data_IF_110360383671
#
_entry.id   IF_110360383671
#
_cell.length_a   1.000
_cell.length_b   1.000
_cell.length_c   1.000
_cell.angle_alpha   90.00
_cell.angle_beta   90.00
_cell.angle_gamma   90.00
#
_symmetry.space_group_name_H-M   'P 1'
#
loop_
_entity.id
_entity.type
_entity.pdbx_description
1 polymer ?
#
# COMPACT_ATOMS: atom_id res chain seq x y z
N UNK A 1 6.46 -13.83 -3.16
CA UNK A 1 5.49 -13.63 -4.00
C UNK A 1 5.22 -12.46 -4.57
N UNK A 2 6.22 -12.29 -5.73
CA UNK A 2 5.93 -10.87 -6.92
C UNK A 2 4.19 -10.86 -7.00
N UNK A 3 4.52 -9.11 -6.77
CA UNK A 3 3.09 -8.07 -7.37
C UNK A 3 2.70 -9.03 -8.64
N UNK A 4 2.99 -9.36 -9.67
CA UNK A 4 2.71 -10.12 -10.71
C UNK A 4 1.58 -11.39 -10.69
N UNK A 5 2.33 -12.58 -9.92
CA UNK A 5 1.80 -13.67 -9.49
C UNK A 5 -0.23 -13.49 -8.72
N UNK A 6 0.01 -12.23 -8.28
CA UNK A 6 -1.24 -11.70 -7.53
C UNK A 6 -2.02 -10.67 -8.75
N UNK A 7 -1.34 -10.09 -9.42
CA UNK A 7 -2.27 -9.76 -10.56
C UNK A 7 -3.03 -10.65 -11.50
N UNK A 8 -2.21 -11.76 -12.23
CA UNK A 8 -2.73 -13.28 -12.43
C UNK A 8 -4.07 -13.29 -11.68
N UNK A 9 -3.90 -13.64 -10.56
CA UNK A 9 -5.00 -14.36 -9.54
C UNK A 9 -5.80 -13.46 -9.71
N UNK A 10 -5.94 -12.36 -9.39
CA UNK A 10 -7.16 -11.13 -9.38
C UNK A 10 -7.87 -10.53 -10.49
N UNK A 11 -7.15 -11.34 -11.59
CA UNK A 11 -7.69 -11.69 -12.91
C UNK A 11 -7.25 -9.90 -14.04
N UNK A 12 -6.22 -9.50 -13.50
CA UNK A 12 -6.02 -7.99 -13.95
C UNK A 12 -4.15 -8.19 -14.58
N UNK A 13 -4.36 -8.90 -15.56
CA UNK A 13 -2.94 -9.23 -16.60
C UNK A 13 -2.52 -8.22 -17.01
N UNK A 14 -1.79 -7.24 -17.51
CA UNK A 14 -1.03 -6.34 -18.40
C UNK A 14 -1.22 -6.56 -19.66
N UNK A 15 -1.53 -5.52 -20.57
CA UNK A 15 -1.68 -6.30 -22.27
C UNK A 15 -0.42 -5.50 -22.62
N UNK A 16 0.71 -5.69 -22.19
CA UNK A 16 2.06 -5.49 -22.85
C UNK A 16 3.25 -6.03 -21.17
N UNK A 17 3.83 -6.40 -21.99
CA UNK A 17 4.93 -7.25 -20.73
C UNK A 17 6.02 -5.69 -20.62
N UNK A 18 5.89 -5.36 -19.18
CA UNK A 18 6.00 -4.51 -18.40
C UNK A 18 7.68 -4.56 -18.50
N UNK A 19 8.17 -3.47 -19.34
CA UNK A 19 10.02 -3.26 -18.97
C UNK A 19 10.55 -3.01 -17.54
N UNK A 20 11.45 -3.65 -17.00
CA UNK A 20 11.66 -3.15 -15.82
C UNK A 20 12.09 -1.76 -15.73
N UNK A 21 11.81 -0.60 -16.71
CA UNK A 21 12.30 0.94 -16.79
C UNK A 21 10.63 1.60 -16.64
N UNK A 22 9.58 0.84 -17.20
CA UNK A 22 8.30 1.40 -17.37
C UNK A 22 7.81 1.97 -15.86
N UNK A 23 8.36 2.60 -15.29
CA UNK A 23 8.06 2.95 -13.81
C UNK A 23 5.97 3.65 -13.87
N UNK A 24 5.80 4.44 -15.07
CA UNK A 24 4.47 4.83 -15.18
C UNK A 24 3.39 3.47 -15.24
N UNK A 25 3.85 2.53 -15.94
CA UNK A 25 3.49 1.12 -15.91
C UNK A 25 3.11 0.06 -15.33
N UNK A 26 4.42 0.38 -13.93
CA UNK A 26 4.28 -0.25 -12.94
C UNK A 26 3.47 0.43 -11.53
N UNK A 27 3.32 2.07 -11.74
CA UNK A 27 2.75 2.80 -10.73
C UNK A 27 1.22 2.65 -11.06
N UNK A 28 0.57 2.64 -12.64
CA UNK A 28 -0.41 2.09 -13.04
C UNK A 28 -1.03 0.91 -12.58
N UNK A 29 -0.31 -0.35 -12.62
CA UNK A 29 -0.67 -1.45 -11.89
C UNK A 29 -0.44 -1.36 -10.48
N UNK A 30 0.11 -1.15 -9.83
CA UNK A 30 -0.07 -1.35 -8.34
C UNK A 30 -1.01 -0.13 -8.13
N UNK A 31 -1.78 0.55 -9.04
CA UNK A 31 -3.33 1.49 -8.55
C UNK A 31 -4.45 0.20 -9.03
N UNK A 32 -4.33 -0.65 -10.09
CA UNK A 32 -4.91 -1.42 -10.46
C UNK A 32 -5.02 -2.27 -9.45
N UNK A 33 -3.85 -3.01 -8.72
CA UNK A 33 -4.07 -4.13 -7.59
C UNK A 33 -4.66 -3.48 -6.56
N UNK A 34 -4.43 -2.22 -6.09
CA UNK A 34 -4.77 -1.84 -4.99
C UNK A 34 -6.27 -1.47 -5.25
N UNK A 35 -6.96 -0.89 -5.86
CA UNK A 35 -8.63 -0.86 -5.94
C UNK A 35 -9.06 -2.23 -6.56
N UNK A 36 -8.62 -3.61 -6.98
CA UNK A 36 -9.38 -4.59 -6.83
C UNK A 36 -9.09 -5.22 -5.57
N UNK A 37 -8.34 -5.20 -4.61
CA UNK A 37 -7.93 -5.55 -3.17
C UNK A 37 -8.67 -4.83 -2.52
N UNK A 38 -9.22 -3.63 -2.53
CA UNK A 38 -10.51 -2.71 -2.24
C UNK A 38 -11.60 -3.36 -2.40
N UNK A 39 -11.84 -4.07 -3.34
CA UNK A 39 -12.99 -4.45 -4.06
C UNK A 39 -13.26 -5.54 -3.37
N UNK A 40 -12.19 -6.67 -3.46
CA UNK A 40 -12.23 -7.57 -2.94
C UNK A 40 -12.54 -7.99 -1.16
N UNK A 41 -12.06 -6.48 -0.92
CA UNK A 41 -12.57 -6.97 0.60
C UNK A 41 -13.93 -6.29 0.90
N UNK A 42 -14.19 -5.61 0.38
CA UNK A 42 -15.61 -4.91 -0.01
C UNK A 42 -16.97 -6.10 0.39
N UNK A 43 -16.51 -6.77 -1.00
CA UNK A 43 -17.39 -8.01 -1.27
C UNK A 43 -16.97 -8.96 -0.42
N UNK A 44 -15.81 -9.44 0.83
CA UNK A 44 -15.82 -10.72 1.96
C UNK A 44 -16.34 -9.92 2.74
N UNK A 45 -16.56 -8.41 3.09
CA UNK A 45 -17.51 -7.93 4.19
C UNK A 45 -18.64 -8.14 3.87
N UNK A 46 -19.34 -7.84 2.70
CA UNK A 46 -21.08 -8.00 1.97
C UNK A 46 -21.29 -9.49 1.91
N UNK A 47 -20.21 -10.72 1.76
CA UNK A 47 -20.50 -12.26 2.00
C UNK A 47 -20.92 -12.59 0.50
N UNK A 48 -20.30 -11.67 -0.56
CA UNK A 48 -20.43 -12.00 -1.94
C UNK A 48 -19.63 -12.26 -2.71
N UNK A 49 -18.31 -12.39 -1.97
CA UNK A 49 -16.68 -13.14 -3.06
C UNK A 49 -17.18 -13.92 -3.35
N UNK A 50 -17.82 -14.88 -3.25
CA UNK A 50 -17.97 -15.93 -4.31
C UNK A 50 -19.10 -15.54 -5.46
N UNK A 51 -19.48 -15.05 -5.77
CA UNK A 51 -20.62 -14.29 -6.66
C UNK A 51 -20.00 -14.35 -7.92
N UNK A 52 -20.91 -13.78 -9.17
CA UNK A 52 -19.74 -13.76 -10.28
C UNK A 52 -20.56 -12.05 -10.15
N UNK A 53 -19.41 -11.28 -10.69
CA UNK A 53 -19.60 -9.91 -11.10
C UNK A 53 -20.51 -9.66 -12.35
N UNK A 54 -21.34 -9.24 -11.61
CA UNK A 54 -22.67 -8.27 -12.57
C UNK A 54 -22.30 -7.09 -13.30
N UNK A 55 -22.55 -6.80 -14.17
CA UNK A 55 -22.40 -5.22 -14.99
C UNK A 55 -23.55 -4.18 -14.19
N UNK A 56 -24.58 -5.05 -13.94
CA UNK A 56 -25.58 -4.10 -13.07
C UNK A 56 -25.75 -3.69 -11.54
N UNK A 57 -25.43 -2.40 -11.58
CA UNK A 57 -24.89 -1.93 -10.40
C UNK A 57 -26.19 -2.62 -9.46
N UNK A 58 -25.92 -2.89 -8.15
CA UNK A 58 -26.54 -2.86 -6.83
C UNK A 58 -27.18 -0.99 -6.45
N UNK A 59 -28.32 -1.70 -6.15
CA UNK A 59 -28.65 -0.06 -5.03
C UNK A 59 -28.87 -0.63 -3.57
N UNK A 60 -28.18 -0.24 -3.20
CA UNK A 60 -27.89 -0.41 -1.37
C UNK A 60 -28.33 1.07 -0.55
N UNK A 61 -29.01 0.77 0.48
CA UNK A 61 -29.22 1.93 0.96
C UNK A 61 -28.20 2.55 1.45
N UNK A 62 -28.33 3.77 1.57
CA UNK A 62 -26.81 4.46 2.39
C UNK A 62 -26.49 4.37 3.81
N UNK A 63 -27.38 4.08 4.45
CA UNK A 63 -26.87 3.67 5.98
C UNK A 63 -26.26 2.46 6.10
N UNK A 64 -27.04 1.60 5.33
CA UNK A 64 -26.29 0.33 5.22
C UNK A 64 -24.84 0.09 4.57
N UNK A 65 -24.81 0.75 3.82
CA UNK A 65 -23.50 0.92 2.84
C UNK A 65 -21.90 1.75 4.15
N UNK A 66 -22.46 2.84 4.29
CA UNK A 66 -21.88 3.08 5.01
C UNK A 66 -21.17 2.32 6.48
N UNK A 67 -21.88 1.63 6.98
CA UNK A 67 -21.59 0.90 8.08
C UNK A 67 -21.10 -0.48 7.10
N UNK A 68 -20.63 -1.27 5.75
CA UNK A 68 -20.01 -1.68 5.28
C UNK A 68 -18.81 -1.41 4.74
N UNK A 69 -18.60 -0.18 4.64
CA UNK A 69 -17.50 0.80 4.29
C UNK A 69 -16.83 0.30 5.54
N UNK A 70 -17.83 1.46 7.27
CA UNK A 70 -17.00 1.11 8.34
C UNK A 70 -16.47 -0.12 8.43
N UNK A 71 -17.23 -1.00 8.78
CA UNK A 71 -16.84 -2.67 9.13
C UNK A 71 -15.57 -2.96 7.98
N UNK A 72 -15.43 -2.52 6.98
CA UNK A 72 -14.16 -2.91 6.13
C UNK A 72 -12.95 -2.18 6.00
N UNK A 73 -13.28 -1.50 6.91
CA UNK A 73 -12.15 -0.06 7.46
C UNK A 73 -11.66 -0.49 8.15
N UNK A 74 -12.43 -0.93 9.57
CA UNK A 74 -12.22 -1.66 11.02
C UNK A 74 -11.48 -2.65 10.58
N UNK A 75 -11.61 -3.80 9.87
CA UNK A 75 -11.38 -5.12 9.32
C UNK A 75 -10.05 -4.87 8.89
N UNK A 76 -9.65 -4.27 7.57
CA UNK A 76 -8.81 -4.24 6.63
C UNK A 76 -7.47 -3.06 6.55
N UNK A 77 -8.26 -1.78 6.96
CA UNK A 77 -7.69 -0.17 6.47
C UNK A 77 -7.07 0.41 8.21
N UNK A 78 -7.71 -0.64 9.21
CA UNK A 78 -7.43 0.42 10.43
C UNK A 78 -5.79 0.19 10.91
N UNK A 79 -5.12 0.95 11.78
CA UNK A 79 -3.86 0.53 12.36
C UNK A 79 -3.90 -0.66 13.42
N UNK A 80 -5.20 -0.97 14.11
CA UNK A 80 -5.42 -1.74 14.96
C UNK A 80 -5.66 -2.83 14.21
N UNK A 81 -5.94 -3.31 13.15
CA UNK A 81 -6.46 -4.20 12.32
C UNK A 81 -5.21 -5.03 11.73
N UNK A 82 -3.85 -4.09 11.34
CA UNK A 82 -2.45 -4.40 10.65
C UNK A 82 -1.43 -4.60 11.95
N UNK A 83 -2.21 -4.02 13.30
CA UNK A 83 -1.28 -5.12 14.81
C UNK A 83 -1.77 -5.86 14.91
N UNK A 84 -2.78 -6.30 15.05
CA UNK A 84 -3.97 -7.44 15.36
C UNK A 84 -3.23 -8.85 14.56
N UNK A 85 -3.31 -8.83 13.07
CA UNK A 85 -2.71 -9.73 12.23
C UNK A 85 -1.08 -10.09 11.96
N UNK A 86 -0.13 -8.66 12.11
CA UNK A 86 1.18 -8.61 12.22
C UNK A 86 1.03 -9.15 14.05
N UNK A 87 0.36 -9.35 14.87
CA UNK A 87 1.30 -9.86 15.94
C UNK A 87 0.76 -11.80 16.00
N UNK A 88 -0.42 -11.67 15.51
CA UNK A 88 -1.14 -13.30 14.91
C UNK A 88 0.22 -14.07 14.23
N UNK A 89 1.01 -13.58 13.25
CA UNK A 89 1.62 -14.26 12.48
C UNK A 89 3.26 -14.19 12.41
N UNK A 90 3.45 -13.29 13.77
CA UNK A 90 4.82 -12.87 13.85
C UNK A 90 5.50 -13.97 15.04
N UNK A 91 6.73 -14.80 14.16
CA UNK A 91 7.29 -15.51 14.82
C UNK A 91 8.68 -15.10 15.32
N UNK A 92 9.16 -15.17 16.91
CA UNK A 92 9.90 -14.97 17.46
C UNK A 92 11.04 -15.35 16.73
N UNK A 93 12.69 -14.46 16.58
CA UNK A 93 14.13 -14.68 16.14
C UNK A 93 14.67 -15.72 16.78
N UNK A 94 14.30 -16.23 18.53
CA UNK A 94 14.88 -17.14 19.30
C UNK A 94 14.44 -17.87 18.80
N UNK A 95 13.15 -18.96 18.13
CA UNK A 95 12.60 -19.54 17.49
C UNK A 95 13.23 -20.18 16.07
N UNK A 96 13.67 -19.51 15.20
CA UNK A 96 14.39 -19.68 14.21
C UNK A 96 15.72 -19.82 14.18
N UNK A 97 16.23 -19.86 15.77
CA UNK A 97 18.16 -20.19 16.02
C UNK A 97 17.95 -21.53 16.51
N UNK A 98 16.95 -22.09 16.59
CA UNK A 98 17.55 -23.81 17.47
C UNK A 98 16.37 -24.87 16.71
N UNK A 99 17.20 -25.82 16.75
CA UNK A 99 15.88 -26.79 16.53
C UNK A 99 14.89 -26.83 17.39
N UNK A 100 13.42 -27.02 16.27
CA UNK A 100 12.04 -27.02 17.10
C UNK A 100 11.66 -28.21 17.22
N UNK A 101 10.92 -28.47 18.22
CA UNK A 101 10.43 -29.64 18.67
C UNK A 101 8.94 -29.71 17.65
N UNK A 102 7.98 -30.75 17.73
CA UNK A 102 7.28 -30.83 16.38
C UNK A 102 5.91 -29.76 16.75
N UNK A 103 5.56 -29.72 18.04
CA UNK A 103 4.45 -28.76 18.60
C UNK A 103 4.55 -27.40 17.94
N UNK A 104 6.40 -26.97 18.61
CA UNK A 104 6.73 -25.65 18.02
C UNK A 104 6.62 -25.51 16.59
N UNK A 105 7.09 -26.29 15.54
CA UNK A 105 7.16 -26.47 13.76
C UNK A 105 5.50 -25.97 13.82
N UNK A 106 5.01 -26.74 14.22
CA UNK A 106 3.11 -27.04 13.71
C UNK A 106 2.56 -25.82 14.16
N UNK A 107 3.18 -24.59 15.43
CA UNK A 107 2.71 -23.66 15.54
C UNK A 107 3.39 -22.62 14.73
N UNK A 108 4.57 -22.71 13.98
CA UNK A 108 5.46 -21.56 13.41
C UNK A 108 4.32 -22.30 11.69
N UNK A 109 4.19 -23.09 11.40
CA UNK A 109 3.24 -23.42 10.23
C UNK A 109 1.93 -22.51 10.14
N UNK A 110 1.55 -22.66 11.40
CA UNK A 110 0.15 -21.73 11.45
C UNK A 110 0.15 -20.49 11.46
N UNK A 111 1.17 -20.33 12.35
CA UNK A 111 1.64 -18.82 12.35
C UNK A 111 1.90 -18.21 10.94
N UNK A 112 2.69 -18.26 10.06
CA UNK A 112 2.30 -18.97 8.64
C UNK A 112 1.63 -18.36 7.56
N UNK A 113 0.61 -19.18 8.20
CA UNK A 113 -0.70 -19.41 7.02
C UNK A 113 -1.18 -18.12 7.08
N UNK A 114 -1.29 -17.35 8.52
CA UNK A 114 -1.73 -16.34 9.08
C UNK A 114 -1.04 -15.29 8.36
N UNK A 115 0.39 -15.33 8.17
CA UNK A 115 1.15 -14.05 7.41
C UNK A 115 0.17 -13.64 6.08
N UNK A 116 -0.35 -14.48 5.17
CA UNK A 116 -1.07 -13.90 3.98
C UNK A 116 -1.85 -12.33 4.38
N UNK A 117 -2.83 -12.46 5.50
CA UNK A 117 -3.20 -11.04 5.99
C UNK A 117 -2.32 -10.35 6.05
N UNK A 118 -1.80 -10.43 6.98
CA UNK A 118 -0.89 -9.37 6.85
C UNK A 118 0.09 -8.85 6.26
N UNK A 119 0.60 -9.40 5.54
CA UNK A 119 1.14 -9.29 4.34
C UNK A 119 0.41 -8.35 3.45
N UNK A 120 -1.44 -9.05 3.16
CA UNK A 120 -2.07 -8.41 2.31
C UNK A 120 -2.52 -6.92 2.62
N UNK A 121 -2.54 -6.79 4.13
CA UNK A 121 -2.75 -5.60 5.13
C UNK A 121 -1.71 -4.49 4.70
N UNK A 122 -0.24 -5.30 4.59
CA UNK A 122 0.80 -4.17 4.27
C UNK A 122 1.24 -3.78 2.91
N UNK A 123 0.94 -4.75 1.76
CA UNK A 123 0.69 -4.24 0.77
C UNK A 123 -0.26 -2.92 0.45
N UNK A 124 -1.61 -3.16 0.88
CA UNK A 124 -2.34 -2.57 0.64
C UNK A 124 -2.00 -1.11 1.23
N UNK A 125 -1.60 -0.68 2.12
CA UNK A 125 -0.87 0.54 2.75
C UNK A 125 -0.17 0.92 1.76
N UNK A 126 1.33 0.31 1.63
CA UNK A 126 2.41 0.41 0.64
C UNK A 126 1.86 0.76 -0.91
N UNK A 127 0.71 0.37 -1.08
CA UNK A 127 0.29 1.33 -2.43
C UNK A 127 -0.76 2.07 -2.32
N UNK A 128 -1.14 2.45 -1.36
CA UNK A 128 -1.89 3.24 -1.32
C UNK A 128 -1.21 4.60 -1.12
N UNK A 129 0.43 4.45 -0.38
CA UNK A 129 0.95 5.86 -0.62
C UNK A 129 1.42 6.26 -1.63
N UNK A 130 1.51 5.22 -2.59
CA UNK A 130 2.53 5.37 -3.90
C UNK A 130 1.44 6.13 -4.91
N UNK A 131 0.42 5.26 -4.67
CA UNK A 131 -1.24 5.84 -5.61
C UNK A 131 -1.32 7.10 -5.10
N UNK A 132 -0.93 7.40 -3.96
CA UNK A 132 -1.88 9.06 -3.39
C UNK A 132 -0.78 10.02 -4.00
N UNK A 133 0.75 9.28 -3.49
CA UNK A 133 1.65 10.23 -4.69
C UNK A 133 1.73 10.93 -6.13
N UNK A 134 1.09 9.71 -6.87
CA UNK A 134 1.13 9.34 -8.42
C UNK A 134 -0.07 10.78 -8.02
N UNK A 135 -1.04 10.25 -7.52
CA UNK A 135 -2.46 11.56 -7.82
C UNK A 135 -2.02 12.90 -7.44
N UNK A 136 -1.18 13.10 -6.44
CA UNK A 136 -0.90 14.26 -5.85
C UNK A 136 -0.13 15.26 -6.65
N UNK A 137 1.46 14.87 -7.50
CA UNK A 137 1.86 14.53 -8.64
C UNK A 137 1.39 15.21 -9.85
N UNK A 138 0.20 14.90 -10.49
CA UNK A 138 -0.61 14.76 -11.13
C UNK A 138 -1.82 15.96 -11.26
N UNK A 139 -2.23 16.06 -9.90
CA UNK A 139 -3.11 16.90 -9.65
C UNK A 139 -2.24 18.38 -9.31
N UNK A 140 -1.07 18.55 -9.17
CA UNK A 140 -0.30 19.36 -8.77
C UNK A 140 -0.43 19.63 -7.18
N UNK A 141 -0.97 19.24 -6.49
CA UNK A 141 -0.97 18.95 -5.23
C UNK A 141 0.01 18.56 -4.41
N UNK A 142 0.67 19.65 -4.22
CA UNK A 142 2.54 19.52 -3.62
C UNK A 142 2.08 19.50 -2.06
N UNK A 143 1.25 19.85 -1.36
CA UNK A 143 0.66 19.72 0.16
C UNK A 143 0.54 18.40 0.31
N UNK A 144 -0.33 17.46 -0.42
CA UNK A 144 -0.36 16.10 0.04
C UNK A 144 1.16 15.09 -0.39
N UNK A 145 1.64 15.50 -1.76
CA UNK A 145 2.85 15.00 -2.25
C UNK A 145 3.63 15.00 -0.71
N UNK A 146 4.45 15.92 0.27
CA UNK A 146 5.17 16.47 0.74
C UNK A 146 4.57 15.60 1.97
N UNK A 147 3.09 15.55 2.18
CA UNK A 147 2.80 14.74 3.32
C UNK A 147 3.19 12.95 2.74
N UNK A 148 3.19 12.78 1.98
CA UNK A 148 3.87 11.04 1.95
C UNK A 148 5.43 11.43 1.78
N UNK A 149 5.81 12.20 1.24
CA UNK A 149 7.41 12.39 1.67
C UNK A 149 7.79 12.04 2.78
N UNK A 150 7.37 13.24 3.54
CA UNK A 150 7.30 12.58 5.02
C UNK A 150 7.83 11.33 5.61
N UNK A 151 6.16 10.90 5.01
CA UNK A 151 5.98 9.21 5.40
C UNK A 151 7.23 8.42 5.11
N UNK A 152 7.44 8.83 3.77
CA UNK A 152 8.39 7.64 2.87
C UNK A 152 9.78 8.09 3.64
N UNK A 153 10.19 9.26 3.87
CA UNK A 153 11.56 9.77 4.83
C UNK A 153 11.49 8.70 6.05
N UNK A 154 10.53 8.65 6.83
CA UNK A 154 10.78 7.65 7.83
C UNK A 154 10.67 6.13 7.49
N UNK A 155 9.72 5.87 6.39
CA UNK A 155 9.61 4.37 5.93
C UNK A 155 10.63 3.72 5.24
N UNK A 156 11.65 4.54 4.08
CA UNK A 156 12.78 4.79 3.89
C UNK A 156 14.15 3.94 4.41
N UNK A 157 14.19 4.26 5.78
CA UNK A 157 15.26 4.35 6.63
C UNK A 157 15.26 2.39 7.17
N UNK A 158 14.11 1.99 7.02
CA UNK A 158 13.67 0.30 7.51
C UNK A 158 13.56 -0.71 6.18
N UNK A 159 14.00 -0.11 4.67
CA UNK A 159 14.23 -0.56 3.93
C UNK A 159 15.67 -0.71 3.33
N UNK A 160 15.95 -2.11 3.14
CA UNK A 160 17.22 -2.23 2.86
C UNK A 160 17.57 -2.40 1.46
N UNK A 161 18.56 -1.58 0.83
CA UNK A 161 18.60 -1.31 -0.44
C UNK A 161 18.26 0.47 -1.44
N UNK A 162 17.41 1.08 0.11
CA UNK A 162 17.16 2.40 -0.39
C UNK A 162 18.27 3.82 0.04
N UNK A 163 19.67 3.33 0.13
CA UNK A 163 20.07 3.92 0.93
C UNK A 163 20.71 5.46 0.21
N UNK A 164 19.94 5.65 -1.00
CA UNK A 164 20.14 7.14 -1.34
C UNK A 164 19.10 7.89 -0.77
N UNK A 165 17.84 6.69 -1.13
CA UNK A 165 16.46 7.94 -0.93
C UNK A 165 16.60 7.90 0.57
N UNK A 166 16.83 6.89 1.41
CA UNK A 166 17.20 7.37 2.85
C UNK A 166 17.72 8.42 3.03
N UNK A 167 18.47 8.63 2.78
CA UNK A 167 19.48 10.11 3.01
C UNK A 167 19.09 11.95 2.24
N UNK A 168 18.30 11.37 0.64
CA UNK A 168 18.32 12.67 0.47
C UNK A 168 16.81 13.11 0.68
N UNK A 169 15.53 11.91 0.53
CA UNK A 169 14.45 12.50 0.97
C UNK A 169 13.86 13.34 2.15
N UNK A 170 14.36 13.30 3.36
CA UNK A 170 14.64 13.63 4.25
C UNK A 170 15.27 15.11 4.22
N UNK A 171 16.30 15.13 3.33
CA UNK A 171 16.87 16.46 3.58
C UNK A 171 16.39 17.33 2.78
N UNK A 172 15.79 16.97 1.79
CA UNK A 172 14.83 17.54 0.68
C UNK A 172 13.42 18.58 1.44
N UNK A 173 13.05 17.47 2.20
CA UNK A 173 11.45 17.40 2.98
C UNK A 173 12.08 18.79 3.55
N UNK A 174 13.22 18.55 4.26
CA UNK A 174 13.56 19.35 5.36
C UNK A 174 13.97 21.08 4.98
N UNK A 175 14.53 21.00 3.83
CA UNK A 175 15.17 21.92 3.01
C UNK A 175 13.75 22.70 2.38
N UNK A 176 12.59 22.50 1.94
CA UNK A 176 11.00 22.57 1.11
C UNK A 176 10.70 23.38 2.51
N UNK A 177 10.81 22.79 3.43
CA UNK A 177 9.71 23.12 4.45
C UNK A 177 10.04 23.83 5.24
N UNK A 178 11.56 24.21 6.00
CA UNK A 178 12.19 24.45 7.29
C UNK A 178 12.92 25.30 6.50
N UNK A 179 13.93 25.39 5.97
CA UNK A 179 15.08 25.75 5.37
C UNK A 179 15.08 26.97 4.43
N UNK A 180 14.66 27.05 3.51
CA UNK A 180 14.19 27.86 2.17
C UNK A 180 13.38 28.95 2.44
N UNK A 181 13.54 30.32 2.45
CA UNK A 181 12.85 31.09 2.20
C UNK A 181 11.65 30.78 1.76
N UNK A 182 10.28 31.47 2.08
CA UNK A 182 9.11 30.88 1.37
C UNK A 182 8.69 31.10 -0.10
N UNK A 183 9.10 32.01 -0.48
CA UNK A 183 9.43 32.46 -2.16
C UNK A 183 10.11 31.41 -2.74
N UNK A 184 11.33 30.97 -2.43
CA UNK A 184 12.40 30.15 -2.84
C UNK A 184 11.69 28.76 -2.82
N UNK A 185 11.32 28.37 -1.65
CA UNK A 185 10.42 26.90 -1.38
C UNK A 185 9.39 27.01 -2.24
N UNK A 186 8.52 27.92 -2.78
CA UNK A 186 7.04 28.11 -3.32
C UNK A 186 7.80 27.53 -5.04
N UNK A 187 9.04 28.51 -5.51
CA UNK A 187 9.20 28.09 -6.89
C UNK A 187 9.54 26.95 -6.79
N UNK A 188 10.53 25.84 -6.04
CA UNK A 188 11.25 24.81 -5.95
C UNK A 188 9.88 23.88 -6.15
N UNK A 189 9.29 23.95 -5.25
CA UNK A 189 8.01 23.08 -5.10
C UNK A 189 6.88 23.29 -6.76
N UNK A 190 6.41 24.03 -7.29
CA UNK A 190 6.19 24.10 -8.11
C UNK A 190 6.33 24.10 -9.46
N UNK A 191 8.23 24.33 -9.46
CA UNK A 191 9.06 23.61 -10.81
C UNK A 191 9.23 22.48 -10.78
N UNK A 192 9.48 21.65 -9.64
CA UNK A 192 10.32 20.64 -10.04
C UNK A 192 9.37 19.35 -9.36
N UNK A 193 8.46 19.50 -8.68
CA UNK A 193 7.66 18.70 -8.21
C UNK A 193 6.52 18.39 -8.45
N UNK A 194 5.88 19.16 -9.97
CA UNK A 194 4.39 18.68 -10.34
C UNK A 194 5.11 17.89 -11.70
N UNK A 195 4.41 16.71 -11.79
CA UNK A 195 4.37 16.75 -13.29
C UNK A 195 3.84 17.46 -14.32
N UNK A 196 4.54 17.66 -15.11
CA UNK A 196 3.34 18.49 -16.34
C UNK A 196 2.28 17.74 -17.19
N UNK A 197 2.48 16.47 -17.16
CA UNK A 197 1.75 15.28 -18.06
C UNK A 197 1.30 14.71 -16.90
N UNK A 198 -0.07 14.96 -16.30
CA UNK A 198 -1.49 14.04 -15.98
C UNK A 198 -1.57 12.80 -17.26
#
# INVERSE_FOLDING_TARGET
>A
MGAWRTLNALGTPPNKVLQKKDFTGMIQHMERVHEATLFHCLRVVMKIDGQPISDVRPTIETSRWNGIIDECYQRYCSPEARRNTYEQCRVPKSSLKRKLNEAEADEVRKRHSQSKLSNLLVRLHEFSTVVEADRAMKDGDIGRLINIWRMWSVMSQSLPGLTHYSTYLPRLVLLLTKVLPESLSKFFRHSMLVSPSG
#
